data_IF_447520204361
#
_entry.id   IF_447520204361
#
_cell.length_a   1.000
_cell.length_b   1.000
_cell.length_c   1.000
_cell.angle_alpha   90.00
_cell.angle_beta   90.00
_cell.angle_gamma   90.00
#
_symmetry.space_group_name_H-M   'P 1'
#
loop_
_entity.id
_entity.type
_entity.pdbx_description
1 polymer ?
#
# COMPACT_ATOMS: atom_id res chain seq x y z
N UNK A 1 -15.84 -19.46 13.93
CA UNK A 1 -15.18 -18.10 13.53
C UNK A 1 -16.51 -17.27 13.15
N UNK A 2 -16.47 -16.23 14.01
CA UNK A 2 -18.27 -15.00 13.55
C UNK A 2 -16.93 -14.01 12.91
N UNK A 3 -17.65 -13.19 11.75
CA UNK A 3 -17.53 -12.16 11.27
C UNK A 3 -18.48 -10.95 11.70
N UNK A 4 -18.39 -9.49 12.14
CA UNK A 4 -19.21 -8.37 12.28
C UNK A 4 -18.60 -7.27 12.05
N UNK A 5 -19.77 -6.60 11.75
CA UNK A 5 -19.50 -4.92 11.13
C UNK A 5 -19.64 -4.17 12.54
N UNK A 6 -18.63 -3.52 12.66
CA UNK A 6 -18.88 -2.78 13.33
C UNK A 6 -18.57 -1.23 13.09
N UNK A 7 -18.72 -0.54 13.51
CA UNK A 7 -18.83 1.16 13.28
C UNK A 7 -17.54 2.03 13.87
N UNK A 8 -17.11 2.18 12.88
CA UNK A 8 -15.54 2.76 13.18
C UNK A 8 -16.46 4.42 14.35
N UNK A 9 -16.33 4.19 15.14
CA UNK A 9 -16.12 5.51 16.23
C UNK A 9 -15.36 6.52 16.96
N UNK A 10 -14.17 5.84 16.08
CA UNK A 10 -12.54 6.32 16.77
C UNK A 10 -11.45 5.72 15.69
N UNK A 11 -10.94 6.59 15.02
CA UNK A 11 -9.53 6.06 14.43
C UNK A 11 -8.39 5.43 15.46
N UNK A 12 -8.27 6.68 16.43
CA UNK A 12 -7.31 6.26 17.88
C UNK A 12 -8.08 4.62 18.22
N UNK A 13 -9.45 4.37 18.42
CA UNK A 13 -9.63 3.11 19.06
C UNK A 13 -9.48 1.97 18.05
N UNK A 14 -9.59 2.48 16.29
CA UNK A 14 -9.18 1.44 15.71
C UNK A 14 -8.24 1.14 15.33
N UNK A 15 -6.83 2.09 15.46
CA UNK A 15 -5.24 1.89 15.40
C UNK A 15 -4.72 1.04 16.72
N UNK A 16 -5.24 1.04 18.11
CA UNK A 16 -4.82 -0.12 18.70
C UNK A 16 -5.41 -1.47 18.35
N UNK A 17 -6.52 -1.56 18.13
CA UNK A 17 -7.04 -2.93 17.60
C UNK A 17 -6.01 -3.39 16.56
N UNK A 18 -6.35 -2.47 15.61
CA UNK A 18 -5.06 -3.09 14.30
C UNK A 18 -3.70 -2.95 14.61
N UNK A 19 -3.34 -2.22 15.09
CA UNK A 19 -1.67 -2.70 16.16
C UNK A 19 -1.53 -3.77 16.59
N UNK A 20 -2.71 -3.92 17.61
CA UNK A 20 -2.65 -5.37 18.47
C UNK A 20 -2.62 -6.32 17.41
N UNK A 21 -3.31 -6.69 16.24
CA UNK A 21 -3.58 -7.84 15.49
C UNK A 21 -2.28 -7.58 14.82
N UNK A 22 -1.80 -6.37 14.49
CA UNK A 22 -0.79 -6.46 13.06
C UNK A 22 0.82 -7.27 14.38
N UNK A 23 0.27 -6.99 15.53
CA UNK A 23 2.06 -7.23 16.33
C UNK A 23 2.05 -8.89 16.02
N UNK A 24 0.62 -9.45 16.34
CA UNK A 24 0.35 -11.08 16.43
C UNK A 24 0.98 -11.78 15.07
N UNK A 25 0.75 -10.93 14.02
CA UNK A 25 1.14 -11.61 12.35
C UNK A 25 2.34 -11.44 12.73
N UNK A 26 2.77 -12.88 12.10
CA UNK A 26 4.24 -13.35 11.53
C UNK A 26 5.32 -12.49 10.25
N UNK A 27 3.98 -11.96 9.37
CA UNK A 27 4.73 -10.60 8.15
C UNK A 27 3.57 -9.74 7.40
N UNK A 28 3.11 -9.29 8.46
CA UNK A 28 2.31 -8.21 7.74
C UNK A 28 2.96 -7.22 6.59
N UNK A 29 2.36 -7.40 5.57
CA UNK A 29 2.84 -6.62 4.83
C UNK A 29 2.57 -4.81 4.83
N UNK A 30 3.41 -3.95 4.15
CA UNK A 30 3.93 -2.77 4.77
C UNK A 30 2.39 -1.52 4.64
N UNK A 31 1.68 -2.03 3.20
CA UNK A 31 0.19 -1.83 2.77
C UNK A 31 -0.61 -2.06 3.89
N UNK A 32 -0.78 -3.18 4.39
CA UNK A 32 -1.78 -3.44 5.61
C UNK A 32 -1.04 -2.94 7.15
N UNK A 33 -0.30 -2.05 7.17
CA UNK A 33 0.43 -1.68 8.71
C UNK A 33 -0.91 -0.80 8.99
N UNK A 34 -0.85 -0.37 10.17
CA UNK A 34 -1.33 0.87 10.55
C UNK A 34 -0.41 2.17 10.06
N UNK A 35 0.74 1.87 10.26
CA UNK A 35 1.07 3.23 9.73
C UNK A 35 1.17 3.90 7.90
N UNK A 36 0.58 2.10 7.30
CA UNK A 36 -0.18 2.81 5.68
C UNK A 36 -1.71 3.88 5.79
N UNK A 37 -2.41 2.79 6.42
CA UNK A 37 -3.75 2.44 6.58
C UNK A 37 -4.11 3.78 7.79
N UNK A 38 -3.70 3.80 9.00
CA UNK A 38 -3.92 5.33 9.44
C UNK A 38 -3.26 6.03 9.26
N UNK A 39 -2.29 6.61 7.64
CA UNK A 39 -2.20 7.84 7.31
C UNK A 39 -3.30 8.43 6.70
N UNK A 40 -3.33 9.40 7.61
CA UNK A 40 -4.91 10.94 6.93
C UNK A 40 -5.92 10.11 7.19
N UNK A 41 -6.52 9.04 8.05
CA UNK A 41 -7.54 8.27 8.26
C UNK A 41 -8.75 8.78 8.13
N UNK A 42 -8.94 10.12 8.47
CA UNK A 42 -10.40 10.79 8.73
C UNK A 42 -10.70 11.20 7.26
N UNK A 43 -9.17 11.65 6.87
CA UNK A 43 -9.75 11.94 5.60
C UNK A 43 -10.24 11.13 4.74
N UNK A 44 -9.37 9.57 4.55
CA UNK A 44 -9.31 9.11 3.57
C UNK A 44 -10.71 7.98 3.52
N UNK A 45 -11.08 7.94 4.79
CA UNK A 45 -12.44 7.26 4.78
C UNK A 45 -13.27 8.23 5.60
N UNK A 46 -14.25 8.55 5.05
CA UNK A 46 -15.45 9.49 5.47
C UNK A 46 -16.62 8.79 5.66
N UNK A 47 -16.68 7.67 4.76
CA UNK A 47 -17.31 6.57 5.30
C UNK A 47 -17.28 5.09 5.90
N UNK A 48 -16.47 4.71 7.00
CA UNK A 48 -15.39 3.63 6.93
C UNK A 48 -16.78 2.58 7.51
N UNK A 49 -16.58 1.47 6.98
CA UNK A 49 -17.03 0.13 7.25
C UNK A 49 -15.83 -0.98 7.83
N UNK A 50 -15.88 -1.14 9.07
CA UNK A 50 -15.27 -2.03 9.52
C UNK A 50 -15.98 -3.69 9.48
N UNK A 51 -15.22 -4.55 9.18
CA UNK A 51 -15.48 -6.21 9.98
C UNK A 51 -14.37 -6.57 10.65
N UNK A 52 -14.84 -7.13 11.66
CA UNK A 52 -13.77 -8.11 12.71
C UNK A 52 -13.97 -9.49 12.43
N UNK A 53 -13.23 -9.98 12.24
CA UNK A 53 -13.29 -11.82 12.49
C UNK A 53 -13.13 -12.42 13.74
N UNK A 54 -13.63 -12.64 14.59
CA UNK A 54 -13.16 -13.23 16.16
C UNK A 54 -13.54 -15.45 16.27
N UNK A 55 -12.40 -15.63 16.83
CA UNK A 55 -11.83 -16.85 16.83
C UNK A 55 -11.42 -16.90 18.25
N UNK A 56 -12.61 -17.55 19.08
CA UNK A 56 -12.47 -18.28 20.34
C UNK A 56 -11.98 -16.74 21.63
N UNK A 57 -13.00 -16.11 20.94
CA UNK A 57 -13.33 -14.38 21.64
C UNK A 57 -12.04 -13.98 21.35
N UNK A 58 -11.11 -13.94 20.58
CA UNK A 58 -9.70 -13.46 19.71
C UNK A 58 -10.03 -12.82 18.64
N UNK A 59 -9.72 -11.28 18.75
CA UNK A 59 -9.57 -10.81 17.23
C UNK A 59 -8.56 -11.82 15.90
N UNK A 60 -9.26 -12.13 15.03
CA UNK A 60 -8.37 -12.59 14.38
C UNK A 60 -7.91 -11.93 12.65
N UNK A 61 -8.77 -11.27 12.49
CA UNK A 61 -8.82 -10.35 10.85
C UNK A 61 -9.57 -9.27 11.11
N UNK A 62 -9.09 -8.13 10.28
CA UNK A 62 -9.34 -7.03 10.09
C UNK A 62 -9.78 -6.61 8.97
N UNK A 63 -11.10 -5.90 8.66
CA UNK A 63 -10.85 -5.09 7.00
C UNK A 63 -11.92 -3.82 7.34
N UNK A 64 -10.82 -3.04 7.31
CA UNK A 64 -11.92 -1.49 6.84
C UNK A 64 -12.06 -1.22 5.56
N UNK A 65 -12.95 -1.16 5.09
CA UNK A 65 -13.91 -0.58 3.97
C UNK A 65 -13.80 0.50 3.33
N UNK A 66 -13.96 1.69 3.13
CA UNK A 66 -14.80 2.75 2.64
C UNK A 66 -16.23 2.47 1.61
N UNK A 67 -17.14 3.06 1.91
CA UNK A 67 -18.37 2.87 1.08
C UNK A 67 -18.27 4.98 0.14
N UNK A 68 -18.19 4.22 -1.31
CA UNK A 68 -18.15 5.90 -2.28
C UNK A 68 -18.93 4.59 -3.55
N UNK A 69 -20.20 5.36 -3.21
CA UNK A 69 -21.33 5.55 -4.73
C UNK A 69 -21.41 4.08 -5.13
N UNK A 70 -22.14 3.67 -3.53
CA UNK A 70 -22.60 2.13 -3.37
C UNK A 70 -21.05 0.96 -4.03
N UNK A 71 -20.57 1.63 -3.93
CA UNK A 71 -18.94 0.52 -3.86
C UNK A 71 -18.50 0.56 -2.18
N UNK A 72 -17.90 -0.63 -1.99
CA UNK A 72 -16.98 -0.76 -0.91
C UNK A 72 -15.38 -0.72 -1.57
N UNK A 73 -14.75 0.15 -0.87
CA UNK A 73 -13.57 0.10 -1.12
C UNK A 73 -12.63 -0.21 -0.21
N UNK A 74 -11.87 -1.71 0.01
CA UNK A 74 -10.80 -2.14 0.50
C UNK A 74 -9.59 -1.52 0.95
N UNK A 75 -9.26 -0.59 2.14
CA UNK A 75 -8.09 0.04 2.25
C UNK A 75 -8.06 1.35 1.66
N UNK A 76 -8.88 2.02 0.53
CA UNK A 76 -9.26 2.45 -0.25
C UNK A 76 -10.03 3.72 0.11
N UNK A 77 -10.55 5.10 -0.45
CA UNK A 77 -11.32 6.20 -0.25
C UNK A 77 -11.96 5.59 -1.45
N UNK A 78 -11.87 5.01 -2.38
CA UNK A 78 -12.63 5.36 -3.52
C UNK A 78 -12.83 6.40 -4.67
N UNK A 79 -11.93 7.90 -3.79
CA UNK A 79 -11.25 8.99 -4.79
C UNK A 79 -10.07 8.65 -5.29
N UNK A 80 -10.18 9.08 -6.52
CA UNK A 80 -8.68 8.62 -6.80
C UNK A 80 -7.81 10.06 -6.72
N UNK A 81 -8.43 11.21 -6.14
CA UNK A 81 -7.63 12.04 -5.99
C UNK A 81 -6.62 11.78 -4.19
N UNK A 82 -7.46 11.22 -3.48
CA UNK A 82 -7.13 10.56 -2.14
C UNK A 82 -6.49 9.19 -2.10
N UNK A 83 -6.84 8.22 -3.72
CA UNK A 83 -6.38 6.78 -3.86
C UNK A 83 -4.87 6.96 -4.13
N UNK A 84 -4.62 8.07 -4.66
CA UNK A 84 -3.19 8.65 -5.33
C UNK A 84 -1.67 8.01 -4.68
N UNK A 85 -1.57 7.83 -3.12
CA UNK A 85 -0.99 6.91 -2.82
C UNK A 85 -0.89 5.35 -3.07
N UNK A 86 -0.58 4.50 -4.05
CA UNK A 86 -0.60 3.58 -4.69
C UNK A 86 -0.32 2.41 -4.12
N UNK A 87 -1.47 1.97 -3.33
CA UNK A 87 -1.58 1.09 -2.45
C UNK A 87 -1.01 -0.73 -3.44
N UNK A 88 0.08 -1.26 -2.61
CA UNK A 88 -0.06 -2.87 -3.32
C UNK A 88 0.10 -3.41 -2.43
N UNK A 89 0.03 -5.14 -2.66
CA UNK A 89 0.26 -6.20 -1.77
C UNK A 89 -1.38 -5.85 -0.59
N UNK A 90 -2.24 -5.64 -0.83
CA UNK A 90 -3.62 -4.97 0.27
C UNK A 90 -4.15 -6.34 0.33
N UNK A 91 -5.04 -6.46 1.34
CA UNK A 91 -5.65 -7.49 2.05
C UNK A 91 -6.64 -7.00 3.62
N UNK A 92 -7.58 -7.54 3.81
CA UNK A 92 -7.80 -8.27 5.20
C UNK A 92 -6.95 -8.16 6.07
N UNK A 93 -5.97 -7.44 6.86
CA UNK A 93 -5.20 -7.71 8.26
C UNK A 93 -5.55 -8.95 8.48
N UNK A 94 -5.00 -9.95 8.54
CA UNK A 94 -5.06 -11.47 8.80
C UNK A 94 -4.02 -12.51 8.83
N UNK A 95 -3.74 -13.70 9.45
CA UNK A 95 -2.78 -14.62 9.05
C UNK A 95 -3.36 -15.71 8.31
N UNK A 96 -4.70 -15.85 8.45
CA UNK A 96 -5.02 -16.61 7.19
C UNK A 96 -6.00 -16.59 5.88
N UNK A 97 -5.26 -17.12 4.24
CA UNK A 97 -6.51 -16.71 3.72
C UNK A 97 -7.90 -17.67 3.76
N UNK A 98 -8.43 -17.96 4.46
CA UNK A 98 -9.48 -18.32 5.04
C UNK A 98 -10.03 -17.48 5.87
N UNK A 99 -9.72 -16.71 6.47
CA UNK A 99 -9.76 -15.10 7.64
C UNK A 99 -10.09 -14.13 6.35
N UNK A 100 -9.57 -13.78 5.45
CA UNK A 100 -9.85 -12.97 4.68
C UNK A 100 -10.96 -13.25 3.84
N UNK A 101 -11.13 -14.57 3.15
CA UNK A 101 -11.75 -15.21 2.62
C UNK A 101 -13.59 -14.73 3.46
N UNK A 102 -13.65 -15.04 4.41
CA UNK A 102 -15.05 -15.09 5.53
C UNK A 102 -15.00 -13.50 5.83
N UNK A 103 -14.46 -12.31 5.89
CA UNK A 103 -14.29 -10.96 5.55
C UNK A 103 -14.69 -10.35 4.72
N UNK A 104 -14.30 -10.63 3.56
CA UNK A 104 -14.45 -10.43 2.40
C UNK A 104 -15.79 -10.75 1.92
N UNK A 105 -16.25 -11.84 2.18
CA UNK A 105 -17.87 -12.29 1.95
C UNK A 105 -18.71 -11.74 2.57
N UNK A 106 -18.68 -11.44 3.84
CA UNK A 106 -19.06 -10.51 5.09
C UNK A 106 -19.43 -9.23 4.24
N UNK A 107 -18.57 -8.88 3.25
CA UNK A 107 -18.94 -6.93 3.11
C UNK A 107 -19.55 -6.84 2.08
N UNK A 108 -20.21 -8.60 1.59
CA UNK A 108 -21.53 -8.30 0.61
C UNK A 108 -22.76 -8.55 1.26
N UNK A 109 -22.39 -8.40 2.66
CA UNK A 109 -24.03 -8.20 3.72
C UNK A 109 -24.06 -7.14 4.09
N UNK A 110 -23.76 -6.03 3.57
CA UNK A 110 -23.60 -4.50 4.00
C UNK A 110 -24.24 -3.89 3.32
N UNK A 111 -25.13 -3.47 3.89
CA UNK A 111 -26.67 -2.69 2.90
C UNK A 111 -25.98 -1.33 1.64
N UNK A 112 -26.58 -1.68 0.85
CA UNK A 112 -26.31 -0.81 -0.39
C UNK A 112 -25.13 -0.96 -1.02
N UNK A 113 -24.30 -1.87 -0.75
CA UNK A 113 -22.81 -2.87 -0.97
C UNK A 113 -23.52 -3.26 -2.44
N UNK A 114 -22.82 -2.66 -3.57
CA UNK A 114 -23.60 -3.27 -5.10
C UNK A 114 -22.15 -3.95 -5.69
N UNK A 115 -21.21 -3.13 -5.42
CA UNK A 115 -19.49 -3.88 -5.57
C UNK A 115 -18.65 -3.79 -4.47
N UNK A 116 -17.35 -4.76 -4.46
CA UNK A 116 -16.23 -4.68 -4.07
C UNK A 116 -15.24 -4.17 -5.04
N UNK A 117 -14.42 -2.98 -4.15
CA UNK A 117 -13.60 -2.93 -4.95
C UNK A 117 -11.86 -3.01 -4.01
N UNK A 118 -11.00 -4.11 -4.95
CA UNK A 118 -9.74 -4.55 -4.24
C UNK A 118 -8.68 -4.38 -4.84
N UNK A 119 -8.12 -2.72 -4.59
CA UNK A 119 -6.62 -2.14 -5.04
C UNK A 119 -5.93 -3.05 -4.34
N UNK A 120 -4.78 -3.09 -5.53
CA UNK A 120 -3.52 -4.01 -4.84
C UNK A 120 -3.39 -5.31 -4.21
N UNK A 121 -4.95 -6.06 -4.52
CA UNK A 121 -5.28 -7.76 -3.96
C UNK A 121 -3.84 -8.51 -4.58
N UNK A 122 -3.66 -9.53 -3.86
CA UNK A 122 -3.02 -10.74 -4.32
C UNK A 122 -4.02 -11.69 -5.31
N UNK A 123 -3.93 -12.31 -6.48
CA UNK A 123 -5.18 -13.06 -7.71
C UNK A 123 -5.59 -14.23 -6.82
N UNK A 124 -4.90 -14.60 -5.32
CA UNK A 124 -5.33 -15.54 -4.42
C UNK A 124 -6.79 -15.33 -3.86
N UNK A 125 -7.43 -14.30 -3.09
CA UNK A 125 -7.90 -13.67 -2.71
C UNK A 125 -9.30 -13.20 -3.54
N UNK A 126 -9.49 -13.29 -4.77
CA UNK A 126 -10.29 -13.28 -5.91
C UNK A 126 -11.54 -14.48 -5.58
N UNK A 127 -11.41 -15.55 -5.65
CA UNK A 127 -11.76 -16.68 -5.31
C UNK A 127 -12.47 -16.65 -3.79
N UNK A 128 -11.84 -15.88 -2.96
CA UNK A 128 -12.28 -16.10 -1.62
C UNK A 128 -12.96 -15.06 -1.40
N UNK A 129 -12.83 -13.80 -1.84
CA UNK A 129 -13.99 -12.64 -1.81
C UNK A 129 -15.52 -13.08 -2.55
N UNK A 130 -15.77 -13.83 -2.71
CA UNK A 130 -16.84 -14.42 -3.52
C UNK A 130 -17.54 -13.06 -4.80
N UNK A 131 -18.80 -13.40 -4.58
CA UNK A 131 -19.48 -12.42 -6.00
C UNK A 131 -19.77 -13.29 -7.62
N UNK A 132 -20.51 -12.62 -8.42
CA UNK A 132 -20.87 -13.21 -9.71
C UNK A 132 -20.15 -12.44 -10.64
N UNK A 133 -19.44 -11.37 -10.55
CA UNK A 133 -18.85 -11.05 -11.80
C UNK A 133 -17.59 -10.08 -11.17
N UNK A 134 -16.49 -10.12 -12.09
CA UNK A 134 -15.15 -9.85 -12.27
C UNK A 134 -14.42 -8.47 -13.31
N UNK A 135 -14.55 -7.48 -13.37
CA UNK A 135 -13.47 -6.50 -13.80
C UNK A 135 -12.08 -6.32 -12.78
N UNK A 136 -10.86 -7.06 -13.77
CA UNK A 136 -10.10 -7.32 -13.51
C UNK A 136 -8.86 -6.09 -14.05
N UNK A 137 -8.26 -5.63 -13.74
CA UNK A 137 -6.88 -5.28 -13.84
C UNK A 137 -5.47 -5.91 -13.68
N UNK A 138 -4.55 -6.40 -14.02
CA UNK A 138 -3.65 -6.66 -13.98
C UNK A 138 -2.45 -5.56 -13.72
N UNK A 139 -1.70 -5.98 -12.99
CA UNK A 139 -0.47 -5.06 -12.95
C UNK A 139 0.58 -5.78 -12.63
N UNK A 140 1.88 -5.41 -13.08
CA UNK A 140 3.25 -6.30 -12.74
C UNK A 140 3.93 -5.36 -12.28
N UNK A 141 4.44 -6.07 -10.91
CA UNK A 141 5.21 -5.53 -10.18
C UNK A 141 6.56 -6.58 -10.23
N UNK A 142 7.67 -5.90 -11.18
CA UNK A 142 8.96 -6.23 -11.06
C UNK A 142 9.87 -6.08 -9.79
N UNK A 143 10.25 -7.73 -9.31
CA UNK A 143 10.43 -7.73 -8.04
C UNK A 143 12.10 -8.60 -7.91
N UNK A 144 12.79 -8.15 -7.29
CA UNK A 144 14.20 -9.01 -6.58
C UNK A 144 14.26 -9.54 -5.25
N UNK A 145 14.30 -10.45 -5.51
CA UNK A 145 14.84 -11.67 -4.04
C UNK A 145 16.29 -11.65 -3.84
N UNK A 146 15.95 -10.22 -2.59
CA UNK A 146 17.55 -9.43 -2.34
C UNK A 146 18.54 -10.83 -1.56
N UNK A 147 17.03 -12.05 -0.64
CA UNK A 147 17.74 -13.13 0.33
C UNK A 147 18.08 -14.25 -0.75
N UNK A 148 17.76 -14.33 -2.12
CA UNK A 148 18.50 -15.02 -3.36
C UNK A 148 19.80 -14.52 -3.57
N UNK A 149 19.74 -13.51 -3.32
CA UNK A 149 20.73 -12.25 -4.22
C UNK A 149 22.17 -12.74 -3.19
N UNK A 150 21.92 -12.28 -1.78
CA UNK A 150 23.22 -12.60 -1.06
C UNK A 150 23.58 -13.97 -1.09
N UNK A 151 22.50 -15.16 -0.67
CA UNK A 151 22.66 -15.92 -1.13
C UNK A 151 23.74 -16.43 -1.78
N UNK A 152 23.90 -15.85 -3.31
CA UNK A 152 24.52 -15.91 -4.25
C UNK A 152 25.62 -15.54 -4.16
N UNK A 153 26.58 -14.70 -3.07
CA UNK A 153 27.41 -13.86 -2.91
C UNK A 153 27.95 -12.99 -3.98
N UNK A 154 26.89 -12.86 -4.89
CA UNK A 154 26.85 -11.75 -6.10
C UNK A 154 26.97 -10.12 -5.73
N UNK A 155 27.24 -9.75 -6.60
CA UNK A 155 26.82 -7.96 -6.75
C UNK A 155 25.85 -8.13 -7.91
N UNK A 156 24.48 -7.57 -7.38
CA UNK A 156 23.35 -7.13 -8.51
C UNK A 156 23.37 -7.43 -9.94
N UNK A 157 25.13 -6.55 -10.40
CA UNK A 157 25.33 -5.96 -11.14
C UNK A 157 26.17 -7.17 -11.82
N UNK A 158 26.55 -8.44 -11.45
CA UNK A 158 26.74 -9.71 -11.96
C UNK A 158 25.67 -10.43 -12.14
N UNK A 159 24.53 -10.36 -11.95
CA UNK A 159 23.46 -11.00 -12.10
C UNK A 159 22.73 -10.67 -13.46
N UNK A 160 23.16 -9.05 -13.68
CA UNK A 160 22.47 -8.50 -15.34
C UNK A 160 22.79 -8.95 -16.25
N UNK A 161 21.90 -8.91 -17.50
CA UNK A 161 23.07 -9.17 -18.74
C UNK A 161 23.97 -8.11 -19.07
N UNK A 162 24.81 -8.44 -20.28
CA UNK A 162 25.91 -7.35 -20.16
C UNK A 162 24.95 -6.67 -21.16
N UNK A 163 24.33 -6.07 -21.72
CA UNK A 163 23.81 -4.38 -22.04
C UNK A 163 22.81 -4.02 -20.78
N UNK A 164 22.21 -4.50 -20.00
CA UNK A 164 21.95 -3.72 -18.78
C UNK A 164 23.23 -3.64 -17.70
N UNK A 165 24.30 -4.59 -17.93
CA UNK A 165 25.56 -4.00 -17.08
C UNK A 165 26.10 -2.43 -17.98
N UNK A 166 26.10 -2.76 -18.71
CA UNK A 166 27.11 -1.76 -19.88
C UNK A 166 25.90 -0.09 -20.06
N UNK A 167 24.86 -0.36 -19.81
CA UNK A 167 23.96 1.09 -19.50
C UNK A 167 24.07 1.45 -18.42
N UNK A 168 24.09 0.78 -16.89
CA UNK A 168 24.20 1.19 -15.78
C UNK A 168 25.94 1.82 -15.68
N UNK A 169 26.46 1.15 -15.59
CA UNK A 169 28.21 1.60 -15.88
C UNK A 169 28.29 2.69 -16.77
N UNK A 170 27.40 3.16 -17.82
CA UNK A 170 27.74 4.23 -18.63
C UNK A 170 27.14 5.36 -17.82
N UNK A 171 25.79 5.01 -17.19
CA UNK A 171 25.21 5.99 -16.90
C UNK A 171 26.16 6.57 -15.07
N UNK A 172 26.70 5.46 -14.45
CA UNK A 172 27.45 5.85 -13.31
C UNK A 172 28.51 6.97 -13.78
N UNK A 173 29.50 6.83 -14.87
CA UNK A 173 30.29 7.46 -15.37
C UNK A 173 29.47 8.53 -15.53
N UNK A 174 28.96 8.72 -16.61
CA UNK A 174 28.09 9.92 -17.00
C UNK A 174 27.79 11.03 -15.73
N UNK A 175 27.32 10.29 -14.70
CA UNK A 175 26.84 11.33 -13.19
C UNK A 175 28.19 11.64 -12.75
N UNK A 176 29.01 10.99 -12.50
CA UNK A 176 30.56 10.82 -11.87
C UNK A 176 31.46 12.20 -12.34
N UNK A 177 31.05 12.32 -13.83
CA UNK A 177 31.97 13.68 -14.77
C UNK A 177 31.42 14.98 -13.41
N UNK A 178 30.00 14.85 -13.24
CA UNK A 178 29.43 15.67 -12.45
C UNK A 178 30.00 15.94 -10.72
N UNK A 179 30.43 15.05 -10.11
CA UNK A 179 31.16 15.00 -8.64
C UNK A 179 31.06 13.56 -8.55
N UNK A 180 31.09 12.96 -7.47
CA UNK A 180 31.18 11.54 -6.57
C UNK A 180 29.99 11.08 -6.39
N UNK A 181 29.51 10.34 -7.13
CA UNK A 181 27.64 9.83 -6.76
C UNK A 181 28.25 8.63 -5.48
N UNK A 182 27.31 9.60 -4.67
CA UNK A 182 27.02 8.43 -3.53
C UNK A 182 25.62 8.36 -2.94
N UNK A 183 25.50 7.12 -2.67
CA UNK A 183 23.95 6.73 -1.88
C UNK A 183 24.52 6.98 -0.25
N UNK A 184 23.18 7.66 0.17
CA UNK A 184 23.33 8.02 1.49
C UNK A 184 21.46 7.94 2.05
N UNK A 185 21.78 7.69 3.45
CA UNK A 185 20.24 7.46 4.24
C UNK A 185 20.27 9.05 4.83
N UNK A 186 18.72 9.05 4.66
CA UNK A 186 18.64 10.50 6.05
C UNK A 186 19.33 9.52 7.41
N UNK A 187 20.12 10.83 8.18
CA UNK A 187 19.98 10.22 9.37
C UNK A 187 18.73 10.34 10.77
N UNK A 188 18.04 11.25 9.92
CA UNK A 188 16.86 11.62 11.17
C UNK A 188 15.19 11.94 9.87
N UNK A 189 14.40 12.23 10.54
CA UNK A 189 12.81 12.50 10.21
C UNK A 189 13.41 14.43 9.47
N UNK A 190 14.19 14.92 9.67
CA UNK A 190 14.25 16.49 9.60
C UNK A 190 15.26 16.66 8.13
N UNK A 191 15.88 15.58 8.32
CA UNK A 191 16.95 15.85 7.14
C UNK A 191 16.16 15.00 5.79
N UNK A 192 15.61 13.46 6.10
CA UNK A 192 14.58 12.99 5.45
C UNK A 192 13.52 13.91 4.63
N UNK A 193 13.18 14.70 5.40
CA UNK A 193 12.09 15.83 5.01
C UNK A 193 12.89 17.43 3.82
N UNK A 194 13.67 17.75 4.54
CA UNK A 194 14.83 18.36 3.74
C UNK A 194 15.32 17.71 2.49
N UNK A 195 14.88 16.10 2.17
CA UNK A 195 15.81 15.94 1.00
C UNK A 195 14.46 15.81 -0.07
N UNK A 196 13.32 15.19 0.39
CA UNK A 196 12.33 15.55 0.03
C UNK A 196 11.85 16.39 -0.39
N UNK A 197 11.80 17.83 0.13
CA UNK A 197 11.70 19.20 -0.41
C UNK A 197 12.30 19.33 -1.53
N UNK A 198 13.32 18.76 -1.41
CA UNK A 198 14.81 18.52 -2.70
C UNK A 198 14.37 18.43 -4.54
N UNK A 199 13.56 17.09 -3.78
CA UNK A 199 13.42 16.13 -5.25
C UNK A 199 11.60 16.66 -4.99
N UNK A 200 10.97 17.23 -4.58
CA UNK A 200 9.86 17.69 -5.38
C UNK A 200 9.80 18.03 -6.95
N UNK A 201 10.75 19.25 -6.76
CA UNK A 201 10.54 20.32 -7.93
C UNK A 201 11.06 19.47 -9.28
N UNK A 202 12.22 18.68 -8.72
CA UNK A 202 12.80 17.60 -10.13
C UNK A 202 12.39 16.72 -10.23
N UNK A 203 11.22 16.17 -9.29
CA UNK A 203 10.43 15.18 -10.14
C UNK A 203 9.20 16.25 -10.77
N UNK A 204 8.32 17.28 -10.09
CA UNK A 204 7.16 17.84 -11.03
C UNK A 204 8.30 18.22 -12.73
N UNK A 205 9.35 18.68 -12.36
CA UNK A 205 9.54 19.28 -13.60
C UNK A 205 10.21 18.21 -15.27
N UNK A 206 9.97 16.68 -14.74
CA UNK A 206 9.98 15.49 -15.23
C UNK A 206 9.04 15.16 -15.76
N UNK A 207 7.71 15.35 -14.69
CA UNK A 207 6.61 14.78 -15.47
C UNK A 207 5.18 16.25 -16.31
N UNK A 208 5.90 17.22 -15.47
CA UNK A 208 5.42 18.62 -17.06
C UNK A 208 5.94 18.38 -17.93
N UNK A 209 7.32 18.23 -18.01
CA UNK A 209 7.88 17.85 -19.73
C UNK A 209 7.34 16.91 -20.22
N UNK A 210 6.32 15.73 -19.69
CA UNK A 210 5.64 14.80 -20.49
C UNK A 210 4.35 14.97 -20.85
N UNK A 211 3.76 15.88 -19.84
CA UNK A 211 2.22 16.76 -20.37
C UNK A 211 1.72 15.84 -19.28
N UNK A 212 2.39 15.74 -17.94
CA UNK A 212 1.53 14.79 -17.00
C UNK A 212 1.87 15.53 -15.46
N UNK A 213 0.50 15.00 -14.91
CA UNK A 213 0.53 15.41 -13.34
C UNK A 213 1.93 15.62 -13.00
N UNK A 214 2.86 15.61 -11.57
CA UNK A 214 3.79 14.56 -11.44
C UNK A 214 3.09 14.31 -9.58
N UNK A 215 3.53 12.95 -9.51
CA UNK A 215 2.52 12.28 -8.36
C UNK A 215 2.36 12.84 -6.94
N UNK A 216 3.23 14.43 -6.93
CA UNK A 216 2.97 14.91 -5.67
C UNK A 216 2.41 16.25 -5.93
N UNK A 217 1.62 16.84 -6.93
CA UNK A 217 0.84 17.73 -7.37
C UNK A 217 -0.11 18.35 -6.73
N UNK A 218 -0.99 16.92 -5.75
CA UNK A 218 -2.06 17.45 -4.91
C UNK A 218 -1.51 17.75 -3.20
N UNK A 219 -2.22 18.57 -2.67
CA UNK A 219 -1.72 19.32 -1.37
C UNK A 219 -1.63 17.47 -0.72
N UNK A 220 -2.78 17.04 -0.41
CA UNK A 220 -3.25 15.71 -0.05
C UNK A 220 -2.01 14.93 -0.19
N UNK A 221 -1.20 14.40 -1.11
CA UNK A 221 -0.23 13.93 -1.95
C UNK A 221 0.91 14.12 -1.25
N UNK A 222 0.95 15.55 -0.92
CA UNK A 222 2.07 15.93 0.02
C UNK A 222 2.07 16.04 1.40
N UNK A 223 0.74 16.19 2.07
CA UNK A 223 0.59 15.83 3.52
C UNK A 223 0.38 14.44 4.08
N UNK A 224 0.32 13.25 3.18
CA UNK A 224 0.52 12.28 3.68
C UNK A 224 2.03 11.71 2.86
N UNK A 225 2.68 11.98 2.94
CA UNK A 225 4.53 11.83 3.13
C UNK A 225 5.09 13.11 3.83
N UNK A 226 4.91 13.99 4.57
CA UNK A 226 4.44 14.37 5.70
C UNK A 226 4.12 13.62 7.21
N UNK A 227 3.36 13.06 6.84
CA UNK A 227 2.58 12.23 8.21
C UNK A 227 2.78 11.04 8.57
N UNK A 228 3.83 10.83 8.15
CA UNK A 228 4.85 9.10 8.76
C UNK A 228 5.90 9.42 9.48
#
# INVERSE_FOLDING_TARGET
MRVETVKVESFAALERDWRELEARLPAPGFFQSWSWVGCLAEERFPDPVLLRAHRDGAIVGLALFNRARGRLCLTESGDPLLDAPFIEHNAPLCGEPAVAGALLQAAWQIPDARSLVLGGVAPVLLPLAGGVSWRRQDRVAPFLDLDALRASGGDYLASRGANSRQQIRRSMRHYAALGEVRLERPADAVQARAWFDRMLPLHAATWQARGQFGAFATDFMRRFHYAV
#
